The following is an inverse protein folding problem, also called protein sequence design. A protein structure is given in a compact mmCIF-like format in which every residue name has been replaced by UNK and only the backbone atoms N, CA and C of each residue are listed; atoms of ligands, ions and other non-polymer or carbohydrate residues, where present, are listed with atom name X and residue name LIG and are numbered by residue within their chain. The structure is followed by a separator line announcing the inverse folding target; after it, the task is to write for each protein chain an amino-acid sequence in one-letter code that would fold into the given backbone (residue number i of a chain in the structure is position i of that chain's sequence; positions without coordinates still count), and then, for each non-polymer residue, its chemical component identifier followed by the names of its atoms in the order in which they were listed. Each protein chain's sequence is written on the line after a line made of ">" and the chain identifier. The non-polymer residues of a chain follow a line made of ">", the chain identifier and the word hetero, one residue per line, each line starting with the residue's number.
data_IF_899183558099
#
_entry.id   IF_899183558099
#
_cell.length_a   1.000
_cell.length_b   1.000
_cell.length_c   1.000
_cell.angle_alpha   90.00
_cell.angle_beta   90.00
_cell.angle_gamma   90.00
#
_symmetry.space_group_name_H-M   'P 1'
#
loop_
_entity.id
_entity.type
_entity.pdbx_description
1 polymer ?
#
# COMPACT_ATOMS: atom_id res chain seq x y z
N UNK A 1 7.95 60.70 67.56
CA UNK A 1 7.06 62.36 66.73
C UNK A 1 7.67 62.49 65.29
N UNK A 2 6.44 62.96 64.72
CA UNK A 2 6.98 62.69 62.98
C UNK A 2 6.34 61.57 62.35
N UNK A 3 5.44 61.11 62.06
CA UNK A 3 4.97 61.30 60.78
C UNK A 3 4.87 61.01 58.97
N UNK A 4 3.74 60.66 59.15
CA UNK A 4 3.83 60.13 57.17
C UNK A 4 4.64 59.00 56.47
N UNK A 5 3.91 58.18 55.14
CA UNK A 5 2.83 58.51 54.96
C UNK A 5 2.71 56.94 53.87
N UNK A 6 0.96 56.54 53.94
CA UNK A 6 0.90 55.27 53.21
C UNK A 6 1.15 55.70 51.57
N UNK A 7 1.59 54.09 50.43
CA UNK A 7 1.21 54.03 49.35
C UNK A 7 1.09 52.45 49.27
N UNK A 8 -0.28 51.90 48.81
CA UNK A 8 -1.02 50.49 48.53
C UNK A 8 -0.10 50.39 46.73
N UNK A 9 0.09 49.81 46.28
CA UNK A 9 0.48 49.25 45.01
C UNK A 9 0.20 47.92 44.56
N UNK A 10 -1.14 48.23 44.19
CA UNK A 10 -1.71 46.75 43.57
C UNK A 10 -1.33 46.98 41.53
N UNK A 11 -0.95 45.81 41.52
CA UNK A 11 -0.91 45.54 39.55
C UNK A 11 -1.51 44.25 39.39
N UNK A 12 -2.75 44.08 39.09
CA UNK A 12 -3.71 43.71 38.10
C UNK A 12 -2.91 42.19 37.59
N UNK A 13 -3.45 40.97 38.44
CA UNK A 13 -3.49 39.63 37.79
C UNK A 13 -5.04 39.94 36.68
N UNK A 14 -4.61 40.05 35.09
CA UNK A 14 -5.21 39.93 34.12
C UNK A 14 -5.76 38.08 33.89
N UNK A 15 -6.86 38.06 34.26
CA UNK A 15 -7.14 36.69 34.63
C UNK A 15 -8.15 36.54 33.05
N UNK A 16 -7.93 35.68 32.12
CA UNK A 16 -8.64 35.59 30.73
C UNK A 16 -9.54 34.66 31.52
N UNK A 17 -11.13 35.39 31.57
CA UNK A 17 -11.87 34.71 31.54
C UNK A 17 -12.52 34.42 30.46
N UNK A 18 -12.09 33.27 30.00
CA UNK A 18 -12.89 32.49 28.57
C UNK A 18 -14.23 32.20 29.42
N UNK A 19 -15.37 32.19 28.47
CA UNK A 19 -16.68 31.79 29.06
C UNK A 19 -16.09 30.80 28.42
N UNK A 20 -16.71 29.74 29.48
CA UNK A 20 -17.04 28.28 28.98
C UNK A 20 -18.39 28.18 28.69
N UNK A 21 -19.01 27.98 26.95
CA UNK A 21 -20.09 27.70 26.61
C UNK A 21 -20.30 25.85 27.03
N UNK A 22 -21.03 25.93 27.29
CA UNK A 22 -21.36 24.18 27.66
C UNK A 22 -21.87 23.68 26.08
N UNK A 23 -20.98 23.42 25.32
CA UNK A 23 -21.00 22.82 23.99
C UNK A 23 -19.92 21.90 24.24
N UNK A 24 -20.26 20.67 24.79
CA UNK A 24 -19.09 19.90 25.16
C UNK A 24 -19.03 19.52 23.46
N UNK A 25 -18.12 19.71 23.10
CA UNK A 25 -16.96 19.46 21.90
C UNK A 25 -16.58 17.61 21.65
N UNK A 26 -17.85 17.28 21.55
CA UNK A 26 -17.01 15.39 21.70
C UNK A 26 -15.55 15.32 20.71
N UNK A 27 -14.61 15.32 22.22
CA UNK A 27 -13.23 14.98 21.64
C UNK A 27 -12.75 14.20 20.79
N UNK A 28 -13.21 14.12 19.34
CA UNK A 28 -12.99 13.21 18.27
C UNK A 28 -11.32 13.09 18.29
N UNK A 29 -11.08 12.05 18.84
CA UNK A 29 -9.17 11.90 19.10
C UNK A 29 -8.66 12.30 17.82
N UNK A 30 -8.91 12.15 16.46
CA UNK A 30 -8.23 12.47 15.21
C UNK A 30 -7.98 14.17 14.86
N UNK A 31 -7.54 14.30 13.58
CA UNK A 31 -7.69 15.36 13.22
C UNK A 31 -9.05 15.94 12.34
N UNK A 32 -9.29 17.62 12.39
CA UNK A 32 -10.55 18.14 12.12
C UNK A 32 -9.84 17.84 10.40
N UNK A 33 -11.25 18.29 9.66
CA UNK A 33 -10.85 18.00 7.94
C UNK A 33 -10.15 19.16 7.46
N UNK A 34 -9.94 20.43 7.97
CA UNK A 34 -9.00 21.28 7.74
C UNK A 34 -7.77 20.85 7.80
N UNK A 35 -7.51 19.98 8.75
CA UNK A 35 -5.81 19.33 9.60
C UNK A 35 -6.03 18.50 8.56
N UNK A 36 -6.67 17.67 8.13
CA UNK A 36 -6.74 16.16 7.49
C UNK A 36 -6.13 17.15 5.60
N UNK A 37 -6.65 18.06 5.24
CA UNK A 37 -6.65 19.01 4.29
C UNK A 37 -5.01 19.23 3.93
N UNK A 38 -4.65 20.04 5.06
CA UNK A 38 -3.16 20.15 5.57
C UNK A 38 -2.27 19.14 5.26
N UNK A 39 -2.66 18.69 6.16
CA UNK A 39 -1.47 17.38 6.25
C UNK A 39 -1.42 16.19 4.53
N UNK A 40 -2.56 16.01 4.62
CA UNK A 40 -2.51 15.80 3.04
C UNK A 40 -1.80 16.65 1.39
N UNK A 41 -1.84 17.40 1.80
CA UNK A 41 -0.71 18.60 0.76
C UNK A 41 0.40 18.38 1.32
N UNK A 42 0.89 17.60 2.82
CA UNK A 42 2.59 17.41 3.30
C UNK A 42 2.65 16.28 2.33
N UNK A 43 2.25 15.13 2.40
CA UNK A 43 2.33 14.11 2.60
C UNK A 43 2.71 13.82 0.91
N UNK A 44 1.93 14.74 -0.19
CA UNK A 44 2.05 14.86 -1.61
C UNK A 44 3.16 15.43 -1.78
N UNK A 45 3.94 16.38 -0.56
CA UNK A 45 5.24 17.07 -1.25
C UNK A 45 6.34 15.58 -0.13
N UNK A 46 5.76 15.00 0.22
CA UNK A 46 6.74 13.64 0.82
C UNK A 46 6.91 12.66 -0.34
N UNK A 47 5.73 12.58 -0.72
CA UNK A 47 5.57 11.36 -2.41
C UNK A 47 6.78 11.84 -3.42
N UNK A 48 6.36 13.20 -3.96
CA UNK A 48 7.31 13.43 -4.71
C UNK A 48 8.54 13.76 -4.47
N UNK A 49 9.15 14.28 -3.66
CA UNK A 49 10.50 14.09 -2.71
C UNK A 49 11.32 12.49 -2.44
N UNK A 50 10.19 11.52 -2.05
CA UNK A 50 10.53 10.24 -2.48
C UNK A 50 10.79 9.77 -3.77
N UNK A 51 9.72 10.00 -4.71
CA UNK A 51 9.41 9.53 -6.04
C UNK A 51 11.13 10.09 -7.27
N UNK A 52 11.29 11.45 -6.58
CA UNK A 52 12.34 11.91 -6.93
C UNK A 52 14.13 11.52 -6.75
N UNK A 53 14.05 10.42 -5.71
CA UNK A 53 15.03 9.61 -5.29
C UNK A 53 15.16 7.94 -5.58
N UNK A 54 13.75 7.94 -6.32
CA UNK A 54 13.39 6.23 -6.44
C UNK A 54 12.60 6.32 -7.42
N UNK A 55 13.29 6.73 -8.37
CA UNK A 55 12.17 6.70 -9.66
C UNK A 55 11.43 5.20 -10.09
N UNK A 56 12.04 4.26 -9.58
CA UNK A 56 11.60 2.62 -9.90
C UNK A 56 10.47 2.65 -9.06
N UNK A 57 10.11 3.55 -8.09
CA UNK A 57 9.41 3.10 -7.01
C UNK A 57 7.57 4.04 -7.23
N UNK A 58 7.24 4.72 -8.33
CA UNK A 58 6.03 5.09 -8.57
C UNK A 58 5.02 5.47 -7.69
N UNK A 59 5.10 5.90 -6.81
CA UNK A 59 4.53 6.40 -5.18
C UNK A 59 3.08 7.24 -5.87
N UNK A 60 2.11 7.08 -5.43
CA UNK A 60 1.14 7.71 -5.48
C UNK A 60 0.00 7.93 -4.20
N UNK A 61 -0.49 9.02 -3.73
CA UNK A 61 -1.43 8.81 -2.74
C UNK A 61 -2.56 8.39 -3.40
N UNK A 62 -3.26 7.66 -2.10
CA UNK A 62 -4.61 7.26 -2.35
C UNK A 62 -5.70 8.82 -2.08
N UNK A 63 -7.15 9.02 -2.90
CA UNK A 63 -7.83 9.80 -2.69
C UNK A 63 -7.98 10.21 -1.32
N UNK A 64 -7.82 11.44 -0.61
CA UNK A 64 -8.12 12.02 -0.29
C UNK A 64 -9.63 11.42 1.07
N UNK A 65 -10.53 10.88 0.16
CA UNK A 65 -11.70 10.14 0.11
C UNK A 65 -11.43 8.65 1.08
N UNK A 66 -10.34 8.49 0.57
CA UNK A 66 -10.12 6.79 0.78
C UNK A 66 -8.93 6.90 1.91
N UNK A 67 -8.71 7.73 2.20
CA UNK A 67 -7.83 7.81 3.50
C UNK A 67 -8.90 7.29 5.02
N UNK A 68 -7.81 6.52 5.72
CA UNK A 68 -8.73 5.79 6.41
C UNK A 68 -8.31 6.98 7.67
N UNK A 69 -8.95 6.72 9.19
CA UNK A 69 -8.48 7.63 10.21
C UNK A 69 -6.76 7.18 10.73
N UNK A 70 -6.73 5.74 10.49
CA UNK A 70 -5.42 5.34 10.65
C UNK A 70 -4.16 5.53 9.71
N UNK A 71 -4.76 5.93 8.61
CA UNK A 71 -3.69 6.76 7.41
C UNK A 71 -3.13 8.18 8.11
N UNK A 72 -3.67 9.05 8.60
CA UNK A 72 -3.50 10.32 9.19
C UNK A 72 -2.74 10.24 10.13
N UNK A 73 -1.23 10.08 10.26
CA UNK A 73 -0.50 10.02 10.93
C UNK A 73 0.82 11.48 10.64
N UNK A 74 1.11 11.37 12.12
CA UNK A 74 2.54 12.24 11.68
C UNK A 74 3.27 12.69 10.39
N UNK A 75 3.59 13.71 9.56
CA UNK A 75 4.48 13.57 8.67
C UNK A 75 5.83 13.02 8.37
N UNK A 76 6.92 12.92 9.60
CA UNK A 76 7.82 11.92 9.43
C UNK A 76 7.68 10.86 9.67
N UNK A 77 6.39 10.26 10.31
CA UNK A 77 6.24 9.11 9.91
C UNK A 77 5.47 8.16 8.83
N UNK A 78 4.82 8.90 8.12
CA UNK A 78 4.35 9.27 6.78
C UNK A 78 5.60 9.17 5.87
N UNK A 79 6.69 9.92 6.45
CA UNK A 79 8.10 9.81 5.23
C UNK A 79 8.72 8.76 5.51
N UNK A 80 8.87 7.99 6.82
CA UNK A 80 9.48 6.21 6.58
C UNK A 80 8.71 5.57 5.90
N UNK A 81 7.31 5.59 6.00
CA UNK A 81 6.74 4.43 5.22
C UNK A 81 6.59 4.75 3.57
N UNK A 82 6.44 6.22 3.16
CA UNK A 82 7.13 6.00 2.14
C UNK A 82 7.95 5.80 1.44
N UNK A 83 9.49 6.19 2.32
CA UNK A 83 10.29 5.62 1.83
C UNK A 83 10.54 3.63 1.48
N UNK A 84 9.85 3.39 2.67
CA UNK A 84 10.05 2.13 2.64
C UNK A 84 8.89 1.21 1.47
N UNK A 85 8.29 1.87 1.41
CA UNK A 85 6.69 1.86 -0.07
C UNK A 85 7.62 1.33 -1.56
N UNK A 86 8.91 2.86 -1.27
CA UNK A 86 9.60 3.46 -2.63
C UNK A 86 10.08 1.95 -2.87
N UNK A 87 10.71 0.89 -2.23
CA UNK A 87 11.70 -0.18 -2.11
C UNK A 87 10.92 -1.62 -2.51
N UNK A 88 9.61 -1.39 -2.40
CA UNK A 88 8.48 -2.77 -1.86
C UNK A 88 8.47 -4.00 -2.79
N UNK A 89 8.54 -4.37 -2.54
CA UNK A 89 8.29 -5.83 -3.48
C UNK A 89 6.95 -6.53 -3.06
N UNK A 90 5.84 -6.80 -4.35
CA UNK A 90 5.39 -8.24 -4.70
C UNK A 90 5.56 -9.59 -4.66
N UNK A 91 5.42 -10.29 -3.59
CA UNK A 91 5.66 -11.68 -4.02
C UNK A 91 4.55 -12.54 -4.30
N UNK A 92 4.47 -13.41 -5.54
CA UNK A 92 3.15 -13.68 -5.89
C UNK A 92 3.43 -15.13 -5.49
N UNK A 93 1.89 -15.76 -4.92
CA UNK A 93 1.50 -17.57 -4.25
C UNK A 93 0.74 -17.80 -5.37
N UNK A 94 0.65 -18.88 -5.13
CA UNK A 94 -0.78 -20.02 -5.55
C UNK A 94 -1.03 -21.21 -4.72
N UNK A 95 -1.84 -21.90 -5.10
CA UNK A 95 -1.83 -23.15 -4.08
C UNK A 95 -0.98 -24.09 -4.76
N UNK A 96 -0.81 -24.08 -5.86
CA UNK A 96 0.46 -25.29 -6.23
C UNK A 96 1.66 -24.19 -5.50
N UNK A 97 2.05 -23.18 -5.75
CA UNK A 97 3.44 -22.82 -5.75
C UNK A 97 3.43 -21.68 -4.01
N UNK A 98 4.17 -21.71 -3.01
CA UNK A 98 3.98 -20.86 -2.24
C UNK A 98 5.49 -19.85 -2.41
N UNK A 99 5.55 -18.54 -2.25
CA UNK A 99 6.37 -17.64 -2.44
C UNK A 99 7.99 -18.25 -1.54
N UNK A 100 9.06 -18.13 -2.23
CA UNK A 100 9.99 -17.81 -1.75
C UNK A 100 10.18 -16.46 -1.03
N UNK A 101 9.37 -16.00 0.41
CA UNK A 101 9.45 -14.81 1.12
C UNK A 101 10.68 -14.07 1.33
N UNK A 102 10.44 -13.07 0.31
CA UNK A 102 11.91 -11.92 0.72
C UNK A 102 11.17 -11.40 2.06
N UNK A 103 12.13 -11.04 2.54
CA UNK A 103 11.94 -10.31 4.41
C UNK A 103 10.89 -9.11 4.52
N UNK A 104 10.47 -8.54 3.28
CA UNK A 104 9.95 -7.33 3.17
C UNK A 104 8.99 -7.22 2.00
N UNK A 105 8.09 -8.42 1.51
CA UNK A 105 6.40 -8.44 0.61
C UNK A 105 5.42 -9.04 1.40
N UNK A 106 4.69 -8.36 0.59
CA UNK A 106 3.07 -8.63 0.36
C UNK A 106 2.98 -9.88 -0.38
N UNK A 107 1.97 -10.91 -0.34
CA UNK A 107 1.69 -12.06 -0.69
C UNK A 107 0.30 -12.06 -1.55
N UNK A 108 0.47 -12.12 -2.65
CA UNK A 108 -0.70 -11.60 -3.68
C UNK A 108 -0.84 -13.32 -4.39
N UNK A 109 -2.04 -13.55 -3.80
CA UNK A 109 -2.87 -14.85 -4.23
C UNK A 109 -3.14 -15.08 -5.77
N UNK A 110 -2.55 -15.79 -6.46
CA UNK A 110 -2.39 -15.96 -8.12
C UNK A 110 -3.01 -17.34 -7.83
N UNK A 111 -4.55 -16.96 -8.91
CA UNK A 111 -5.35 -18.03 -9.02
C UNK A 111 -5.33 -18.39 -10.92
N UNK A 112 -4.38 -19.60 -10.93
CA UNK A 112 -4.22 -19.40 -12.29
C UNK A 112 -5.17 -20.95 -12.76
N UNK A 113 -6.28 -20.51 -14.00
CA UNK A 113 -6.88 -21.81 -14.74
C UNK A 113 -6.05 -22.30 -16.02
N UNK A 114 -4.94 -23.22 -15.92
CA UNK A 114 -4.63 -23.73 -16.95
C UNK A 114 -4.59 -24.78 -17.36
N UNK A 115 -4.54 -25.42 -18.68
CA UNK A 115 -5.28 -26.73 -19.07
C UNK A 115 -3.96 -26.89 -20.16
N UNK A 116 -3.93 -28.29 -20.27
CA UNK A 116 -2.81 -28.93 -21.08
C UNK A 116 -3.26 -29.69 -22.38
N UNK A 117 -2.38 -29.79 -23.78
CA UNK A 117 -2.83 -30.34 -24.05
C UNK A 117 -1.52 -31.56 -24.69
N UNK A 118 -2.62 -32.89 -25.11
CA UNK A 118 -0.91 -33.66 -25.44
C UNK A 118 -0.55 -33.88 -26.87
N UNK A 119 1.01 -33.67 -26.63
CA UNK A 119 1.65 -33.23 -28.32
C UNK A 119 2.48 -34.84 -28.23
N UNK A 120 1.80 -35.30 -29.39
CA UNK A 120 2.17 -36.42 -29.88
C UNK A 120 4.15 -36.69 -30.22
N UNK A 121 4.41 -35.41 -30.64
CA UNK A 121 5.74 -35.24 -31.06
C UNK A 121 6.73 -34.98 -29.86
N UNK A 122 6.18 -34.79 -28.61
CA UNK A 122 6.92 -34.39 -27.37
C UNK A 122 6.68 -35.37 -26.63
N UNK A 123 5.72 -36.31 -27.03
CA UNK A 123 5.24 -37.77 -26.37
C UNK A 123 4.63 -37.17 -24.42
N UNK A 124 4.04 -36.31 -24.26
CA UNK A 124 3.47 -35.38 -23.12
C UNK A 124 2.62 -35.04 -23.09
N UNK A 125 1.99 -34.09 -22.16
CA UNK A 125 1.61 -32.98 -22.01
C UNK A 125 1.78 -32.10 -22.01
N UNK A 126 1.68 -30.79 -22.79
CA UNK A 126 2.28 -29.11 -22.69
C UNK A 126 1.17 -28.70 -22.35
N UNK A 127 1.23 -27.09 -21.91
CA UNK A 127 0.66 -26.16 -21.44
C UNK A 127 -0.44 -26.06 -22.73
N UNK A 128 -1.19 -25.72 -22.85
CA UNK A 128 -1.94 -25.05 -24.13
C UNK A 128 -2.37 -23.92 -24.13
N UNK A 129 -2.85 -23.23 -25.44
CA UNK A 129 -2.81 -22.11 -25.85
C UNK A 129 -3.54 -21.41 -24.89
N UNK A 130 -4.55 -21.40 -24.14
CA UNK A 130 -5.44 -20.12 -23.05
C UNK A 130 -5.32 -20.45 -21.92
N UNK A 131 -5.02 -19.32 -21.26
CA UNK A 131 -5.15 -19.75 -19.78
C UNK A 131 -5.35 -18.24 -18.91
N UNK A 132 -6.39 -18.92 -18.11
CA UNK A 132 -7.25 -17.63 -17.42
C UNK A 132 -6.14 -17.21 -16.15
N UNK A 133 -6.11 -15.98 -15.91
CA UNK A 133 -5.47 -15.49 -14.26
C UNK A 133 -6.50 -14.60 -13.52
N UNK A 134 -6.46 -14.67 -12.27
CA UNK A 134 -7.28 -14.20 -11.74
C UNK A 134 -5.87 -13.63 -10.40
N UNK A 135 -6.38 -12.70 -9.44
CA UNK A 135 -5.41 -12.01 -8.18
C UNK A 135 -6.05 -11.91 -7.22
N UNK A 136 -5.44 -12.07 -5.91
CA UNK A 136 -6.26 -11.40 -4.95
C UNK A 136 -5.23 -11.06 -3.53
N UNK A 137 -5.45 -10.24 -2.83
CA UNK A 137 -4.64 -10.07 -1.34
C UNK A 137 -5.07 -11.17 -0.12
N UNK A 138 -4.06 -11.55 0.13
CA UNK A 138 -4.51 -12.42 1.62
C UNK A 138 -4.15 -11.65 2.34
N UNK A 139 -3.54 -10.68 2.55
CA UNK A 139 -2.69 -10.10 3.44
C UNK A 139 -2.95 -8.54 3.76
N UNK A 140 -2.87 -7.77 4.82
CA UNK A 140 -2.97 -6.37 5.03
C UNK A 140 -3.38 -5.93 3.65
N UNK A 141 -4.14 -4.27 3.99
CA UNK A 141 -3.25 -3.43 2.26
C UNK A 141 -4.93 -3.97 1.02
N UNK A 142 -5.09 -3.67 -0.01
CA UNK A 142 -5.92 -3.52 -1.17
C UNK A 142 -4.97 -3.69 -2.23
N UNK A 143 -5.39 -4.82 -2.69
CA UNK A 143 -4.82 -5.68 -4.50
C UNK A 143 -6.00 -5.29 -5.51
N UNK A 144 -5.52 -4.70 -6.69
CA UNK A 144 -6.20 -4.44 -7.80
C UNK A 144 -5.64 -4.73 -9.11
N UNK A 145 -5.95 -6.31 -9.55
CA UNK A 145 -5.26 -6.33 -10.57
C UNK A 145 -5.90 -5.94 -11.71
N UNK A 146 -4.98 -5.37 -12.72
CA UNK A 146 -5.41 -4.29 -13.90
C UNK A 146 -5.20 -5.18 -15.28
N UNK A 147 -4.44 -6.58 -15.23
CA UNK A 147 -4.24 -6.97 -16.37
C UNK A 147 -3.25 -8.34 -16.19
N UNK A 148 -2.77 -9.16 -17.13
CA UNK A 148 -1.20 -9.99 -16.87
C UNK A 148 -1.01 -10.03 -18.24
N UNK A 149 -0.04 -10.54 -18.53
CA UNK A 149 0.75 -11.57 -19.29
C UNK A 149 0.64 -12.74 -19.19
N UNK A 150 0.65 -13.93 -20.16
CA UNK A 150 0.64 -15.04 -20.08
C UNK A 150 1.62 -15.82 -21.60
N UNK A 151 3.36 -15.74 -20.85
CA UNK A 151 3.75 -16.35 -22.01
C UNK A 151 4.04 -17.98 -22.12
N UNK A 152 4.24 -18.81 -23.22
CA UNK A 152 4.58 -19.82 -22.59
C UNK A 152 6.25 -20.08 -23.46
N UNK A 153 7.12 -20.61 -21.94
CA UNK A 153 8.60 -21.19 -22.87
C UNK A 153 9.21 -22.35 -22.23
N UNK A 154 10.28 -22.70 -22.49
CA UNK A 154 10.60 -24.12 -22.54
C UNK A 154 9.94 -24.87 -23.24
N UNK A 155 9.43 -24.91 -24.38
CA UNK A 155 9.42 -25.65 -25.67
C UNK A 155 7.29 -26.13 -25.19
N UNK A 156 6.97 -24.66 -24.60
CA UNK A 156 5.37 -24.94 -23.96
C UNK A 156 5.52 -25.90 -22.72
N UNK A 157 6.06 -26.23 -22.17
CA UNK A 157 5.89 -26.84 -20.67
C UNK A 157 5.79 -25.89 -19.87
N UNK A 158 6.37 -24.64 -19.75
CA UNK A 158 5.86 -23.43 -18.56
C UNK A 158 5.39 -22.28 -18.86
N UNK A 159 4.18 -22.37 -17.81
CA UNK A 159 3.83 -20.30 -18.31
C UNK A 159 4.81 -19.66 -17.70
N UNK A 160 5.22 -18.52 -18.10
CA UNK A 160 6.02 -17.30 -17.22
C UNK A 160 4.29 -16.06 -17.66
N UNK A 161 3.84 -16.16 -16.17
CA UNK A 161 3.00 -14.87 -16.13
C UNK A 161 3.26 -13.88 -15.20
N UNK A 162 3.37 -12.49 -15.92
CA UNK A 162 3.71 -11.28 -15.41
C UNK A 162 1.80 -10.81 -14.90
N UNK A 163 1.80 -10.60 -13.75
CA UNK A 163 0.71 -9.66 -13.25
C UNK A 163 0.75 -8.20 -12.71
N UNK A 164 -0.28 -7.54 -13.63
CA UNK A 164 -0.07 -5.98 -13.54
C UNK A 164 -1.09 -5.61 -12.46
N UNK A 165 -0.98 -4.68 -11.49
CA UNK A 165 -1.70 -4.00 -10.79
C UNK A 165 -1.21 -3.18 -9.77
N UNK A 166 -2.17 -2.47 -9.17
CA UNK A 166 -2.06 -1.60 -7.62
C UNK A 166 -2.21 -2.05 -6.57
N UNK A 167 -0.86 -1.80 -5.41
CA UNK A 167 -1.57 -2.39 -4.40
C UNK A 167 -1.78 -0.58 -3.45
N UNK A 168 -2.23 -0.99 -2.47
CA UNK A 168 -2.76 0.75 -1.72
C UNK A 168 -2.71 0.26 0.06
N UNK A 169 -1.92 0.56 0.58
CA UNK A 169 -1.64 0.50 1.84
C UNK A 169 -1.43 2.05 2.72
N UNK A 170 -1.23 2.59 3.97
CA UNK A 170 -1.09 3.45 4.27
C UNK A 170 -1.59 5.01 3.75
N UNK A 171 -2.49 4.94 3.14
CA UNK A 171 -3.06 6.05 2.21
C UNK A 171 -1.92 6.34 0.63
N UNK A 172 -1.12 4.92 0.31
CA UNK A 172 -0.47 4.96 -0.83
C UNK A 172 -0.61 3.97 -1.33
N UNK A 173 -0.56 4.38 -2.56
CA UNK A 173 -0.93 3.16 -3.79
C UNK A 173 0.74 3.33 -4.28
N UNK A 174 0.85 1.56 -4.98
CA UNK A 174 2.22 1.21 -5.70
C UNK A 174 1.43 0.60 -6.91
N UNK A 175 2.69 0.77 -8.16
CA UNK A 175 2.36 -0.15 -9.08
C UNK A 175 3.40 -1.51 -9.48
N UNK A 176 2.68 -2.64 -9.43
CA UNK A 176 3.77 -3.44 -9.87
C UNK A 176 3.29 -4.71 -10.73
N UNK A 177 4.34 -5.29 -11.02
CA UNK A 177 4.26 -6.46 -12.12
C UNK A 177 5.06 -7.40 -12.00
N UNK A 178 4.48 -8.31 -11.06
CA UNK A 178 5.19 -9.66 -10.29
C UNK A 178 5.06 -10.55 -11.64
N UNK A 179 6.02 -11.62 -11.47
CA UNK A 179 6.13 -12.46 -12.63
C UNK A 179 5.92 -13.91 -11.32
N UNK A 180 5.00 -14.87 -11.97
CA UNK A 180 5.18 -16.53 -11.37
C UNK A 180 5.14 -17.40 -12.50
N UNK A 181 6.12 -18.64 -12.07
CA UNK A 181 5.72 -19.27 -13.32
C UNK A 181 4.88 -20.68 -13.22
N UNK A 182 4.74 -21.59 -14.11
CA UNK A 182 4.12 -22.28 -13.76
C UNK A 182 4.11 -23.95 -14.71
N UNK A 183 4.75 -25.09 -13.98
CA UNK A 183 4.87 -25.72 -14.81
C UNK A 183 4.26 -26.81 -15.19
N UNK A 184 3.75 -27.03 -16.81
CA UNK A 184 3.13 -28.02 -16.68
C UNK A 184 3.41 -29.30 -17.52
N UNK A 185 3.49 -30.57 -15.92
CA UNK A 185 3.93 -31.54 -16.31
C UNK A 185 3.70 -32.71 -17.38
N UNK A 186 4.34 -33.77 -17.20
CA UNK A 186 3.81 -35.04 -18.75
C UNK A 186 2.90 -35.46 -18.48
N UNK A 187 2.26 -35.65 -17.46
CA UNK A 187 0.54 -36.27 -17.54
C UNK A 187 -0.24 -35.31 -16.84
N UNK A 188 0.39 -33.62 -17.44
CA UNK A 188 -1.07 -32.69 -17.44
C UNK A 188 -1.31 -31.83 -15.68
N UNK A 189 -0.50 -32.09 -14.76
CA UNK A 189 -0.34 -31.93 -13.78
C UNK A 189 0.44 -30.37 -13.52
N UNK A 190 0.04 -29.35 -12.70
CA UNK A 190 0.65 -28.36 -12.72
C UNK A 190 1.05 -27.74 -11.90
N UNK A 191 2.33 -27.18 -11.33
CA UNK A 191 2.96 -27.42 -10.75
C UNK A 191 3.87 -25.74 -10.69
#
# INVERSE_FOLDING_TARGET
>A
MSMKKTISAALLSLALLVPLSPDAIAETKGPSTQQKNELYQQYEIVIESVNQRHPDGELELAPIYAFRDEDWRPVEEFRKIAKKRSTFKIALTSDEKQAVKPEQSIEINVIADITTDYSQSAERQLCSDTVSVTSESRTKGTWVQKGYTATRIDANQTYEISLGGYYTMDGIVTGHIPTIEFHCGRTGEIS
#
